data_IF_506910429735
#
_entry.id   IF_506910429735
#
_cell.length_a   1.000
_cell.length_b   1.000
_cell.length_c   1.000
_cell.angle_alpha   90.00
_cell.angle_beta   90.00
_cell.angle_gamma   90.00
#
_symmetry.space_group_name_H-M   'P 1'
#
loop_
_entity.id
_entity.type
_entity.pdbx_description
1 polymer ?
#
# COMPACT_ATOMS: atom_id res chain seq x y z
N UNK A 1 32.86 28.62 11.47
CA UNK A 1 32.17 27.51 11.66
C UNK A 1 30.75 27.88 11.68
N UNK A 2 30.45 29.35 11.36
CA UNK A 2 28.63 29.43 10.95
C UNK A 2 28.00 29.40 9.74
N UNK A 3 28.53 29.01 8.94
CA UNK A 3 28.19 28.64 7.54
C UNK A 3 28.23 27.51 7.63
N UNK A 4 28.58 25.85 8.03
CA UNK A 4 28.49 24.78 8.16
C UNK A 4 27.11 24.21 8.40
N UNK A 5 26.77 24.68 9.81
CA UNK A 5 25.31 24.75 10.00
C UNK A 5 24.15 24.90 8.96
N UNK A 6 24.18 25.74 8.23
CA UNK A 6 23.22 26.48 6.93
C UNK A 6 23.39 25.48 5.74
N UNK A 7 24.73 24.70 5.61
CA UNK A 7 24.69 24.20 4.80
C UNK A 7 23.90 22.26 5.23
N UNK A 8 24.02 22.31 6.50
CA UNK A 8 23.47 21.02 6.80
C UNK A 8 21.69 21.01 6.66
N UNK A 9 21.29 22.30 7.10
CA UNK A 9 19.73 22.15 6.42
C UNK A 9 19.44 22.21 5.62
N UNK A 10 19.78 22.59 4.66
CA UNK A 10 19.91 22.76 3.51
C UNK A 10 19.72 21.18 2.28
N UNK A 11 20.61 20.59 2.81
CA UNK A 11 20.70 18.64 2.48
C UNK A 11 19.77 18.19 2.66
N UNK A 12 19.44 18.44 4.02
CA UNK A 12 17.61 17.64 4.97
C UNK A 12 16.37 17.70 3.74
N UNK A 13 16.88 19.18 3.26
CA UNK A 13 15.37 19.51 2.83
C UNK A 13 15.15 18.93 1.20
N UNK A 14 16.36 18.77 0.66
CA UNK A 14 16.18 17.82 -0.78
C UNK A 14 15.68 16.50 -0.56
N UNK A 15 15.48 15.50 0.72
CA UNK A 15 15.38 14.28 0.67
C UNK A 15 13.42 13.79 0.89
N UNK A 16 12.51 15.33 0.84
CA UNK A 16 11.27 15.10 0.80
C UNK A 16 10.64 14.52 -0.42
N UNK A 17 11.01 14.44 -1.60
CA UNK A 17 10.83 13.70 -2.79
C UNK A 17 10.94 12.47 -3.20
N UNK A 18 10.16 11.93 -2.03
CA UNK A 18 10.17 10.18 -1.87
C UNK A 18 9.27 9.22 -3.03
N UNK A 19 8.02 10.32 -3.21
CA UNK A 19 7.06 9.44 -4.08
C UNK A 19 6.38 11.02 -4.88
N UNK A 20 6.48 10.28 -6.83
CA UNK A 20 5.60 11.18 -7.50
C UNK A 20 4.57 11.79 -6.72
N UNK A 21 4.26 12.75 -6.17
CA UNK A 21 2.60 13.00 -6.04
C UNK A 21 1.55 12.65 -6.93
N UNK A 22 0.86 11.43 -6.77
CA UNK A 22 -0.47 11.39 -7.44
C UNK A 22 -1.43 12.71 -6.87
N UNK A 23 -1.65 13.80 -7.72
CA UNK A 23 -2.81 14.54 -7.22
C UNK A 23 -3.91 14.24 -7.28
N UNK A 24 -4.86 14.63 -6.33
CA UNK A 24 -6.31 14.23 -6.47
C UNK A 24 -6.62 15.10 -7.52
N UNK A 25 -7.36 14.23 -8.02
CA UNK A 25 -8.44 15.05 -9.19
C UNK A 25 -9.61 15.92 -8.89
N UNK A 26 -9.63 15.61 -7.12
CA UNK A 26 -10.68 16.28 -6.68
C UNK A 26 -10.41 18.16 -6.79
N UNK A 27 -11.13 19.22 -6.94
CA UNK A 27 -11.58 20.07 -6.88
C UNK A 27 -10.89 20.54 -8.74
N UNK A 28 -10.95 19.99 -9.34
CA UNK A 28 -10.87 20.35 -10.74
C UNK A 28 -12.02 20.61 -11.56
N UNK A 29 -12.20 21.49 -12.14
CA UNK A 29 -13.48 21.18 -12.92
C UNK A 29 -13.85 20.65 -13.98
N UNK A 30 -14.97 20.56 -14.39
CA UNK A 30 -15.76 19.49 -15.54
C UNK A 30 -14.60 19.14 -16.88
N UNK A 31 -14.40 20.93 -17.26
CA UNK A 31 -13.22 21.15 -18.28
C UNK A 31 -12.27 20.36 -18.18
N UNK A 32 -11.46 20.79 -17.34
CA UNK A 32 -9.74 19.88 -16.94
C UNK A 32 -10.37 18.46 -16.63
N UNK A 33 -11.15 17.92 -16.46
CA UNK A 33 -11.82 16.46 -15.86
C UNK A 33 -11.77 15.96 -17.07
N UNK A 34 -13.13 16.27 -18.20
CA UNK A 34 -12.60 15.64 -19.46
C UNK A 34 -11.44 15.87 -20.27
N UNK A 35 -10.48 17.11 -19.85
CA UNK A 35 -9.17 16.60 -21.12
C UNK A 35 -8.24 15.66 -19.89
N UNK A 36 -8.34 15.67 -19.14
CA UNK A 36 -7.73 14.09 -18.39
C UNK A 36 -8.03 12.88 -17.97
N UNK A 37 -9.07 12.77 -18.29
CA UNK A 37 -9.74 11.29 -18.19
C UNK A 37 -9.32 10.66 -19.00
N UNK A 38 -9.64 10.81 -20.37
CA UNK A 38 -9.40 10.18 -22.01
C UNK A 38 -7.85 9.70 -21.48
N UNK A 39 -6.80 10.49 -21.13
CA UNK A 39 -5.31 10.18 -20.97
C UNK A 39 -5.01 9.15 -19.65
N UNK A 40 -6.08 8.46 -18.91
CA UNK A 40 -5.53 7.98 -17.67
C UNK A 40 -5.66 6.49 -18.25
N UNK A 41 -4.65 5.60 -18.26
CA UNK A 41 -5.03 4.58 -18.11
C UNK A 41 -5.35 3.77 -17.39
N UNK A 42 -6.82 3.48 -17.38
CA UNK A 42 -7.98 2.78 -16.21
C UNK A 42 -7.68 1.68 -16.55
N UNK A 43 -7.31 0.74 -15.55
CA UNK A 43 -7.27 -0.69 -15.42
C UNK A 43 -8.00 -1.33 -14.42
N UNK A 44 -9.39 -2.04 -14.51
CA UNK A 44 -9.85 -3.06 -13.89
C UNK A 44 -9.46 -3.69 -12.96
N UNK A 45 -9.80 -3.57 -11.90
CA UNK A 45 -9.02 -4.83 -11.10
C UNK A 45 -9.86 -6.10 -11.16
N UNK A 46 -9.54 -7.23 -11.13
CA UNK A 46 -10.16 -8.36 -11.23
C UNK A 46 -11.12 -8.46 -9.75
N UNK A 47 -12.45 -8.83 -10.07
CA UNK A 47 -13.29 -9.17 -8.53
C UNK A 47 -12.62 -9.30 -6.98
N UNK A 48 -12.93 -8.50 -6.04
CA UNK A 48 -12.32 -8.76 -4.79
C UNK A 48 -12.42 -10.14 -4.20
N UNK A 49 -11.50 -10.58 -3.49
CA UNK A 49 -12.31 -11.75 -2.63
C UNK A 49 -13.30 -11.92 -1.71
N UNK A 50 -14.21 -13.02 -1.42
CA UNK A 50 -15.12 -12.87 -0.79
C UNK A 50 -15.27 -12.69 0.25
N UNK A 51 -15.94 -12.65 1.27
CA UNK A 51 -15.31 -12.65 2.49
C UNK A 51 -15.12 -14.14 3.23
N UNK A 52 -14.53 -14.10 4.54
CA UNK A 52 -14.01 -15.72 5.43
C UNK A 52 -15.02 -16.34 5.61
N UNK A 53 -14.60 -17.53 5.77
CA UNK A 53 -15.68 -18.24 5.92
C UNK A 53 -15.78 -18.41 7.37
N UNK A 54 -14.90 -18.38 8.51
CA UNK A 54 -14.84 -17.95 9.76
C UNK A 54 -14.18 -16.91 10.29
N UNK A 55 -14.58 -16.27 11.06
CA UNK A 55 -13.72 -14.73 11.41
C UNK A 55 -13.20 -14.75 13.19
N UNK A 56 -13.61 -16.13 13.26
CA UNK A 56 -13.40 -16.20 14.85
C UNK A 56 -11.43 -15.86 15.20
N UNK A 57 -11.20 -15.43 16.18
CA UNK A 57 -10.03 -15.22 16.92
C UNK A 57 -8.94 -16.94 16.85
N UNK A 58 -8.09 -16.28 15.85
CA UNK A 58 -7.28 -17.43 15.84
C UNK A 58 -5.24 -17.11 16.26
N UNK A 59 -4.71 -17.61 15.69
CA UNK A 59 -3.29 -17.38 16.73
C UNK A 59 -2.87 -17.02 14.40
N UNK A 60 -2.57 -15.93 14.94
CA UNK A 60 -1.73 -15.42 13.30
C UNK A 60 -0.48 -15.48 13.05
N UNK A 61 0.50 -15.69 14.16
CA UNK A 61 2.04 -15.77 14.33
C UNK A 61 2.11 -17.23 14.48
N UNK A 62 1.75 -18.40 13.73
CA UNK A 62 1.99 -19.58 13.61
C UNK A 62 3.29 -20.16 13.16
N UNK A 63 3.67 -21.39 12.84
CA UNK A 63 4.64 -22.22 12.28
C UNK A 63 5.03 -21.62 10.33
N UNK A 64 3.60 -21.45 10.20
CA UNK A 64 3.40 -21.34 8.93
C UNK A 64 4.03 -19.49 8.51
N UNK A 65 3.72 -19.15 9.26
CA UNK A 65 3.77 -17.32 9.17
C UNK A 65 4.83 -16.77 10.00
N UNK A 66 5.81 -17.52 10.24
CA UNK A 66 7.01 -16.90 10.80
C UNK A 66 7.58 -15.28 10.75
N UNK A 67 7.67 -14.87 11.10
CA UNK A 67 8.62 -13.93 10.93
C UNK A 67 10.23 -13.75 10.37
N UNK A 68 10.27 -12.93 9.29
CA UNK A 68 11.97 -13.01 8.92
C UNK A 68 12.55 -11.65 8.34
N UNK A 69 14.10 -11.24 8.88
CA UNK A 69 14.81 -9.97 8.04
C UNK A 69 13.93 -9.90 6.63
N UNK A 70 14.29 -8.53 6.67
CA UNK A 70 14.37 -8.24 4.91
C UNK A 70 15.96 -8.29 4.44
N UNK A 71 15.41 -8.95 3.24
CA UNK A 71 16.30 -9.47 2.16
C UNK A 71 16.27 -8.23 1.06
N UNK A 72 17.53 -8.24 0.49
CA UNK A 72 18.32 -7.05 0.03
C UNK A 72 16.87 -6.66 -1.43
N UNK A 73 16.24 -6.13 -1.98
CA UNK A 73 14.90 -5.70 -3.05
C UNK A 73 13.80 -6.06 -2.11
N UNK A 74 13.83 -6.34 -1.18
CA UNK A 74 12.17 -6.21 0.10
C UNK A 74 11.65 -5.16 0.19
N UNK A 75 10.63 -4.44 -0.11
CA UNK A 75 10.11 -3.20 -0.49
C UNK A 75 8.99 -3.18 1.02
N UNK A 76 8.78 -1.69 1.28
CA UNK A 76 8.32 -1.45 2.78
C UNK A 76 7.58 -0.03 2.61
N UNK A 77 6.89 -0.09 3.14
CA UNK A 77 5.83 1.35 2.73
C UNK A 77 5.25 1.96 3.93
N UNK A 78 4.86 2.69 3.67
CA UNK A 78 4.42 4.10 5.04
C UNK A 78 3.30 2.99 6.30
N UNK A 79 2.45 1.78 5.76
CA UNK A 79 1.20 1.22 6.15
C UNK A 79 1.84 -0.09 6.66
N UNK A 80 1.78 0.10 8.32
CA UNK A 80 2.57 -0.66 9.13
C UNK A 80 2.09 -1.90 9.05
N UNK A 81 0.33 -2.34 9.08
CA UNK A 81 0.06 -3.16 9.02
C UNK A 81 0.48 -4.05 7.47
N UNK A 82 0.80 -4.01 6.55
CA UNK A 82 1.11 -4.25 4.95
C UNK A 82 2.22 -4.85 5.39
N UNK A 83 3.41 -3.92 5.76
CA UNK A 83 4.64 -4.29 6.28
C UNK A 83 4.93 -5.50 7.33
N UNK A 84 3.97 -5.82 8.11
CA UNK A 84 4.03 -7.30 9.31
C UNK A 84 3.64 -7.79 8.28
N UNK A 85 2.14 -8.04 7.32
CA UNK A 85 2.03 -8.89 6.31
C UNK A 85 2.94 -9.60 5.70
N UNK A 86 3.87 -8.72 4.96
CA UNK A 86 5.12 -9.12 4.06
C UNK A 86 5.89 -9.41 4.93
N UNK A 87 6.30 -9.26 6.11
CA UNK A 87 7.39 -9.64 6.84
C UNK A 87 6.83 -10.92 7.64
N UNK A 88 5.52 -11.36 8.13
CA UNK A 88 5.50 -12.67 8.41
C UNK A 88 4.88 -13.72 7.14
N UNK A 89 4.66 -13.10 5.77
CA UNK A 89 4.75 -13.96 4.83
C UNK A 89 3.29 -14.35 4.72
N UNK A 90 2.11 -13.41 4.88
CA UNK A 90 0.89 -13.33 4.47
C UNK A 90 0.48 -12.36 3.34
N UNK A 91 1.56 -11.92 2.94
CA UNK A 91 1.83 -10.90 1.48
C UNK A 91 3.48 -11.53 0.62
N UNK A 92 3.63 -11.49 -0.36
CA UNK A 92 4.59 -12.08 -0.84
C UNK A 92 5.87 -10.69 -0.17
N UNK A 93 7.05 -11.60 0.33
CA UNK A 93 8.19 -10.78 1.24
C UNK A 93 8.77 -9.59 0.66
N UNK A 94 9.39 -9.97 -0.65
CA UNK A 94 9.06 -8.65 -1.39
C UNK A 94 8.74 -7.39 -1.25
N UNK A 95 7.29 -7.35 -0.75
CA UNK A 95 6.79 -6.10 -0.53
C UNK A 95 5.87 -5.89 -2.62
N UNK A 96 5.31 -6.81 -3.11
CA UNK A 96 4.88 -6.68 -4.41
C UNK A 96 3.49 -7.72 -4.42
N UNK A 97 2.83 -7.10 -4.46
CA UNK A 97 1.34 -7.55 -4.12
C UNK A 97 0.29 -7.36 -5.33
N UNK A 98 -0.49 -8.44 -5.00
CA UNK A 98 -1.64 -7.83 -6.57
C UNK A 98 -3.15 -7.42 -4.69
N UNK A 99 -4.24 -7.17 -5.43
CA UNK A 99 -5.16 -6.25 -4.83
C UNK A 99 -5.93 -7.55 -4.19
N UNK A 100 -6.01 -8.08 -4.85
CA UNK A 100 -6.40 -9.43 -4.43
C UNK A 100 -5.73 -10.33 -2.93
N UNK A 101 -4.79 -10.89 -3.01
CA UNK A 101 -3.45 -10.85 -2.21
C UNK A 101 -3.70 -10.46 -0.87
N UNK A 102 -3.56 -8.50 -1.13
CA UNK A 102 -4.47 -7.70 -0.15
C UNK A 102 -5.26 -7.65 0.78
N UNK A 103 -6.39 -8.11 0.47
CA UNK A 103 -7.50 -8.35 1.16
C UNK A 103 -7.37 -9.70 1.65
N UNK A 104 -7.22 -10.72 0.63
CA UNK A 104 -6.62 -11.94 1.35
C UNK A 104 -5.91 -12.17 2.91
N UNK A 105 -5.08 -11.53 2.96
CA UNK A 105 -3.70 -11.64 3.33
C UNK A 105 -4.23 -10.49 4.97
N UNK A 106 -4.92 -9.27 4.63
CA UNK A 106 -5.65 -8.36 5.61
C UNK A 106 -6.40 -9.17 6.37
N UNK A 107 -7.15 -10.12 5.92
CA UNK A 107 -8.84 -10.81 6.38
C UNK A 107 -7.86 -11.95 7.58
N UNK A 108 -7.05 -12.66 6.84
CA UNK A 108 -6.57 -13.90 7.46
C UNK A 108 -5.17 -13.80 8.33
N UNK A 109 -4.62 -12.36 7.90
CA UNK A 109 -3.71 -11.92 9.36
C UNK A 109 -3.89 -10.88 10.26
N UNK A 110 -5.53 -10.01 9.93
CA UNK A 110 -5.36 -9.16 10.50
C UNK A 110 -6.67 -9.18 11.05
N UNK A 111 -7.97 -10.08 10.68
CA UNK A 111 -9.16 -9.96 11.21
C UNK A 111 -9.59 -9.33 10.45
N UNK A 112 -9.28 -8.09 9.07
CA UNK A 112 -9.94 -7.18 8.51
C UNK A 112 -11.19 -7.54 7.88
N UNK A 113 -12.80 -6.92 7.59
CA UNK A 113 -13.67 -7.51 7.16
C UNK A 113 -14.00 -6.75 5.52
N UNK A 114 -14.24 -7.42 4.59
CA UNK A 114 -14.39 -6.73 3.52
C UNK A 114 -16.04 -6.59 3.30
N UNK A 115 -16.30 -5.03 3.10
CA UNK A 115 -17.58 -4.45 2.72
C UNK A 115 -17.52 -5.08 0.82
N UNK A 116 -18.83 -6.28 1.27
CA UNK A 116 -19.23 -6.54 -0.03
C UNK A 116 -18.90 -5.51 -1.60
N UNK A 117 -18.79 -4.03 -1.04
CA UNK A 117 -19.32 -3.31 -2.26
C UNK A 117 -17.84 -2.68 -2.23
N UNK A 118 -17.37 -2.59 -3.78
CA UNK A 118 -16.39 -2.09 -3.73
C UNK A 118 -15.64 -0.98 -3.58
N UNK A 119 -15.89 0.08 -2.43
CA UNK A 119 -15.45 0.94 -1.76
C UNK A 119 -13.84 0.69 -0.78
N UNK A 120 -13.49 -0.92 -0.96
CA UNK A 120 -12.08 -0.73 -0.71
C UNK A 120 -10.99 -1.57 -1.74
N UNK A 121 -11.01 -0.44 -2.54
CA UNK A 121 -9.94 -0.09 -3.15
C UNK A 121 -9.33 0.75 -2.06
N UNK A 122 -8.47 0.78 -1.40
CA UNK A 122 -7.65 1.25 -1.22
C UNK A 122 -6.36 1.57 -2.34
N UNK A 123 -6.68 3.02 -2.74
CA UNK A 123 -6.52 3.69 -3.89
C UNK A 123 -5.27 2.82 -4.50
N UNK A 124 -5.15 1.95 -5.66
CA UNK A 124 -4.40 1.26 -5.86
C UNK A 124 -2.97 1.74 -6.47
N UNK A 125 -3.05 3.35 -6.74
CA UNK A 125 -1.60 4.02 -6.57
C UNK A 125 -0.82 4.38 -5.58
N UNK A 126 -0.54 3.50 -4.73
CA UNK A 126 0.24 3.56 -3.82
C UNK A 126 1.33 1.97 -3.69
N UNK A 127 0.85 1.47 -4.62
CA UNK A 127 1.83 0.28 -4.77
C UNK A 127 2.94 -0.05 -6.70
N UNK A 128 2.66 0.90 -6.75
CA UNK A 128 3.51 1.39 -8.22
C UNK A 128 4.60 2.75 -7.92
#
# INVERSE_FOLDING_TARGET
MRYLSFLSTFIFATRVVAFPAYASLAGLSERELNAIIPTLGAREPAPPPGPLPDTSAKLVNDAAHPWKPLRPGDIRGPCPGLNTLASHGYLPRNGVATPAQIITATMEGASQSVIPDSSFVPDVHMLY
#
